data_IF_695789550695
#
_entry.id   IF_695789550695
#
_cell.length_a   1.000
_cell.length_b   1.000
_cell.length_c   1.000
_cell.angle_alpha   90.00
_cell.angle_beta   90.00
_cell.angle_gamma   90.00
#
_symmetry.space_group_name_H-M   'P 1'
#
loop_
_entity.id
_entity.type
_entity.pdbx_description
1 polymer ?
#
# COMPACT_ATOMS: atom_id res chain seq x y z
N UNK A 1 10.94 -34.87 -12.35
CA UNK A 1 10.16 -33.75 -12.15
C UNK A 1 10.55 -33.26 -13.16
N UNK A 2 9.22 -32.28 -13.75
CA UNK A 2 9.01 -31.62 -14.84
C UNK A 2 9.47 -30.03 -14.93
N UNK A 3 10.11 -29.13 -15.80
CA UNK A 3 10.81 -27.95 -15.55
C UNK A 3 9.55 -26.74 -15.18
N UNK A 4 8.13 -26.97 -15.91
CA UNK A 4 7.00 -26.80 -15.24
C UNK A 4 6.82 -25.95 -13.90
N UNK A 5 7.24 -27.31 -12.82
CA UNK A 5 7.03 -26.90 -11.79
C UNK A 5 8.17 -26.21 -10.89
N UNK A 6 9.42 -25.88 -11.29
CA UNK A 6 10.35 -25.12 -10.71
C UNK A 6 9.71 -23.64 -10.93
N UNK A 7 9.63 -23.43 -12.57
CA UNK A 7 9.43 -22.30 -12.75
C UNK A 7 8.39 -21.14 -12.11
N UNK A 8 7.07 -21.96 -11.76
CA UNK A 8 6.10 -21.43 -10.95
C UNK A 8 6.51 -20.96 -9.78
N UNK A 9 7.19 -22.09 -8.70
CA UNK A 9 7.34 -21.41 -7.57
C UNK A 9 8.06 -20.59 -7.24
N UNK A 10 9.42 -20.23 -8.48
CA UNK A 10 9.98 -19.13 -8.57
C UNK A 10 9.52 -17.79 -8.84
N UNK A 11 8.58 -17.94 -9.65
CA UNK A 11 7.78 -16.25 -9.98
C UNK A 11 6.89 -16.04 -8.80
N UNK A 12 6.67 -16.39 -7.74
CA UNK A 12 5.98 -16.16 -6.63
C UNK A 12 6.46 -16.02 -5.16
N UNK A 13 7.74 -15.71 -4.89
CA UNK A 13 8.54 -15.20 -4.09
C UNK A 13 9.19 -13.99 -4.48
N UNK A 14 9.03 -12.83 -3.63
CA UNK A 14 9.50 -11.91 -3.47
C UNK A 14 11.20 -12.21 -3.20
N UNK A 15 12.11 -11.58 -3.12
CA UNK A 15 13.53 -11.91 -3.14
C UNK A 15 13.24 -12.26 -1.47
N UNK A 16 13.84 -12.98 -1.06
CA UNK A 16 13.87 -12.66 0.74
C UNK A 16 14.18 -11.17 1.22
N UNK A 17 15.40 -10.48 0.31
CA UNK A 17 15.54 -9.13 0.57
C UNK A 17 15.04 -8.34 1.04
N UNK A 18 13.43 -8.31 0.41
CA UNK A 18 12.58 -7.42 0.38
C UNK A 18 11.17 -7.72 1.05
N UNK A 19 11.32 -9.15 1.15
CA UNK A 19 10.32 -9.04 3.02
C UNK A 19 11.40 -8.87 4.13
N UNK A 20 12.64 -9.21 4.15
CA UNK A 20 13.21 -8.62 4.73
C UNK A 20 13.33 -6.85 4.89
N UNK A 21 13.62 -5.93 4.24
CA UNK A 21 13.63 -4.88 3.76
C UNK A 21 11.84 -4.04 4.72
N UNK A 22 10.80 -5.04 3.78
CA UNK A 22 9.39 -4.77 4.19
C UNK A 22 9.12 -4.90 5.95
N UNK A 23 9.37 -6.01 6.86
CA UNK A 23 9.56 -6.26 8.14
C UNK A 23 10.40 -4.99 8.54
N UNK A 24 11.15 -4.29 8.28
CA UNK A 24 11.49 -3.00 8.74
C UNK A 24 10.88 -2.02 9.40
N UNK A 25 8.80 -1.95 8.45
CA UNK A 25 8.23 -1.14 8.72
C UNK A 25 7.25 -1.34 9.93
N UNK A 26 6.56 -0.80 10.89
CA UNK A 26 5.90 -0.85 11.59
C UNK A 26 4.60 -1.21 11.30
N UNK A 27 4.17 -0.86 10.23
CA UNK A 27 2.61 -1.62 9.25
C UNK A 27 2.43 -0.92 7.98
N UNK A 28 1.38 -1.44 7.70
CA UNK A 28 1.35 -1.83 5.85
C UNK A 28 -0.19 -1.58 5.83
N UNK A 29 -0.62 -0.59 4.81
CA UNK A 29 -1.83 -0.55 3.89
C UNK A 29 -1.78 -1.71 2.77
N UNK A 30 -2.69 -2.24 2.77
CA UNK A 30 -2.41 -3.17 1.50
C UNK A 30 -3.80 -2.82 0.27
N UNK A 31 -3.47 -2.30 -0.53
CA UNK A 31 -4.75 -1.41 -1.52
C UNK A 31 -4.43 -3.10 -2.87
N UNK A 32 -5.75 -3.17 -3.66
CA UNK A 32 -6.13 -3.77 -4.87
C UNK A 32 -5.20 -3.38 -5.71
N UNK A 33 -4.23 -3.91 -6.54
CA UNK A 33 -3.99 -3.49 -7.94
C UNK A 33 -4.53 -2.61 -9.23
N UNK A 34 -5.90 -3.52 -8.82
CA UNK A 34 -6.73 -2.32 -9.47
C UNK A 34 -7.24 -0.91 -8.87
N UNK A 35 -6.57 -0.64 -8.17
CA UNK A 35 -7.11 1.02 -7.09
C UNK A 35 -6.45 2.05 -8.62
N UNK A 36 -7.54 2.78 -8.47
CA UNK A 36 -6.79 3.66 -9.76
C UNK A 36 -5.78 4.62 -9.71
N UNK A 37 -5.46 4.73 -10.58
CA UNK A 37 -3.81 6.05 -10.60
C UNK A 37 -4.22 6.72 -9.96
N UNK A 38 -5.48 7.64 -10.12
CA UNK A 38 -5.28 8.63 -9.64
C UNK A 38 -5.61 8.71 -7.87
N UNK A 39 -6.53 8.00 -7.55
CA UNK A 39 -6.35 7.41 -5.81
C UNK A 39 -5.11 7.15 -5.41
N UNK A 40 -4.09 6.33 -6.33
CA UNK A 40 -3.47 5.93 -5.58
C UNK A 40 -1.98 6.86 -5.27
N UNK A 41 -2.02 8.14 -6.70
CA UNK A 41 -1.25 9.36 -6.71
C UNK A 41 -1.65 10.43 -5.51
N UNK A 42 -3.10 10.68 -5.14
CA UNK A 42 -3.84 11.39 -4.81
C UNK A 42 -3.23 10.96 -2.68
N UNK A 43 -3.28 9.46 -2.83
CA UNK A 43 -2.77 8.79 -1.25
C UNK A 43 -1.27 9.12 -1.34
N UNK A 44 -0.61 9.25 -2.65
CA UNK A 44 1.01 9.46 -1.81
C UNK A 44 1.51 10.40 -1.92
N UNK A 45 0.76 11.30 -2.70
CA UNK A 45 1.07 12.83 -2.49
C UNK A 45 0.70 13.43 -1.04
N UNK A 46 -0.90 13.17 -0.86
CA UNK A 46 -1.17 13.17 0.91
C UNK A 46 -0.03 13.08 1.80
N UNK A 47 0.73 11.79 2.18
CA UNK A 47 1.10 11.08 2.93
C UNK A 47 3.05 11.77 2.66
N UNK A 48 3.10 12.16 1.31
CA UNK A 48 4.35 13.08 1.26
C UNK A 48 4.26 14.65 2.09
N UNK A 49 2.98 14.99 1.86
CA UNK A 49 2.76 16.59 2.16
C UNK A 49 2.39 16.61 3.59
N UNK A 50 2.16 15.10 4.68
CA UNK A 50 2.32 15.02 6.05
C UNK A 50 3.39 14.73 6.50
N UNK A 51 4.51 14.21 5.81
CA UNK A 51 6.06 14.28 6.32
C UNK A 51 5.67 12.35 6.36
N UNK A 52 5.04 11.25 5.65
CA UNK A 52 5.00 10.09 6.69
C UNK A 52 6.21 9.52 5.32
N UNK A 53 6.68 8.49 6.52
CA UNK A 53 8.08 8.10 6.24
C UNK A 53 7.32 6.35 5.71
N UNK A 54 7.38 6.20 4.17
CA UNK A 54 6.85 4.96 3.86
C UNK A 54 7.75 4.20 2.53
N UNK A 55 7.33 3.11 2.47
CA UNK A 55 7.95 2.47 1.03
C UNK A 55 6.53 1.92 0.39
N UNK A 56 7.05 2.08 -0.75
CA UNK A 56 6.02 1.39 -1.79
C UNK A 56 6.03 -0.01 -2.61
N UNK A 57 5.22 -0.94 -2.49
CA UNK A 57 5.32 -1.97 -2.74
C UNK A 57 4.96 -3.10 -3.73
N UNK A 58 4.96 -3.47 -4.50
CA UNK A 58 3.95 -4.69 -5.95
C UNK A 58 4.11 -5.82 -4.97
N UNK A 59 3.12 -6.67 -5.16
CA UNK A 59 2.55 -7.92 -5.44
C UNK A 59 1.66 -8.19 -6.35
N UNK A 60 1.71 -9.60 -6.26
CA UNK A 60 0.35 -9.85 -7.53
C UNK A 60 -0.75 -9.77 -7.16
N UNK A 61 -1.36 -9.02 -7.66
CA UNK A 61 -2.89 -8.69 -7.03
C UNK A 61 -3.14 -7.07 -5.92
N UNK A 62 -1.69 -6.73 -5.37
CA UNK A 62 -1.73 -5.63 -4.43
C UNK A 62 -0.76 -4.88 -4.64
N UNK A 63 -1.03 -3.44 -4.08
CA UNK A 63 0.11 -2.44 -3.71
C UNK A 63 0.38 -2.09 -2.61
N UNK A 64 1.26 -2.30 -1.77
CA UNK A 64 1.01 -2.30 -0.36
C UNK A 64 2.25 -1.32 0.01
N UNK A 65 1.73 -0.54 0.83
CA UNK A 65 2.04 1.07 1.07
C UNK A 65 2.93 0.96 3.15
N UNK A 66 3.98 0.39 3.08
CA UNK A 66 4.38 -0.22 4.50
C UNK A 66 4.83 1.42 4.69
N UNK A 67 4.47 1.69 6.19
CA UNK A 67 5.27 2.90 6.92
C UNK A 67 5.49 2.72 8.49
N UNK A 68 6.59 3.85 8.87
CA UNK A 68 6.93 4.02 10.28
C UNK A 68 5.14 4.89 10.88
N UNK A 69 5.40 4.45 12.60
CA UNK A 69 4.31 4.35 13.15
C UNK A 69 2.97 5.82 13.30
N UNK A 70 2.24 5.17 13.78
CA UNK A 70 1.16 6.15 14.35
C UNK A 70 0.69 7.22 12.79
N UNK A 71 1.40 6.62 12.09
CA UNK A 71 0.93 7.73 10.46
C UNK A 71 -0.74 7.15 9.74
N UNK A 72 -1.53 5.64 10.35
CA UNK A 72 -2.41 5.58 9.65
C UNK A 72 -3.37 6.93 9.36
N UNK A 73 -3.40 7.49 9.94
CA UNK A 73 -4.19 8.44 9.79
C UNK A 73 -3.91 9.97 8.46
N UNK A 74 -3.31 9.38 8.05
CA UNK A 74 -2.13 10.48 6.55
C UNK A 74 -1.99 8.87 5.46
N UNK A 75 -2.74 7.63 5.91
CA UNK A 75 -2.13 6.90 4.81
C UNK A 75 -4.34 6.45 4.42
N UNK A 76 -4.19 5.68 3.30
CA UNK A 76 -5.13 5.15 2.57
C UNK A 76 -5.65 4.12 3.78
N UNK A 77 -7.05 4.45 4.26
CA UNK A 77 -7.87 3.68 5.36
C UNK A 77 -8.85 2.98 4.64
N UNK A 78 -9.96 1.92 4.85
CA UNK A 78 -11.52 1.35 4.53
C UNK A 78 -12.07 1.97 5.29
N UNK A 79 -12.83 2.87 5.01
CA UNK A 79 -14.52 3.38 6.27
C UNK A 79 -15.17 2.32 6.10
N UNK A 80 -15.83 2.88 7.25
CA UNK A 80 -17.38 2.15 7.70
C UNK A 80 -18.38 2.01 6.32
N UNK A 81 -17.90 2.91 4.91
CA UNK A 81 -18.94 2.83 3.93
C UNK A 81 -18.13 1.69 2.85
N UNK A 82 -17.24 0.86 3.77
CA UNK A 82 -16.50 -0.18 2.41
C UNK A 82 -15.58 0.30 1.26
N UNK A 83 -15.44 1.76 1.43
CA UNK A 83 -14.90 2.24 0.44
C UNK A 83 -13.50 2.81 0.65
N UNK A 84 -12.18 3.19 0.17
CA UNK A 84 -10.96 3.35 0.02
C UNK A 84 -10.86 4.91 0.42
N UNK A 85 -10.42 5.47 1.34
CA UNK A 85 -10.41 6.97 1.17
C UNK A 85 -9.24 6.73 2.03
N UNK A 86 -8.76 8.98 2.20
CA UNK A 86 -7.67 9.49 2.38
C UNK A 86 -7.85 10.08 3.71
N UNK A 87 -7.04 10.10 4.94
CA UNK A 87 -7.69 10.75 5.72
C UNK A 87 -8.58 9.83 6.55
N UNK A 88 -9.63 11.15 7.75
CA UNK A 88 -9.97 10.45 9.00
C UNK A 88 -11.45 10.17 8.62
N UNK A 89 -11.79 9.08 8.82
CA UNK A 89 -13.80 8.97 8.85
C UNK A 89 -14.70 9.66 9.27
N UNK A 90 -13.78 10.55 10.44
CA UNK A 90 -14.78 11.40 11.57
C UNK A 90 -14.10 13.28 11.24
N UNK A 91 -13.17 12.77 9.66
CA UNK A 91 -13.07 14.70 9.78
C UNK A 91 -13.43 14.72 7.80
N UNK A 92 -13.37 16.08 7.63
CA UNK A 92 -13.46 16.13 6.26
C UNK A 92 -12.51 15.67 5.42
N UNK A 93 -13.14 14.58 4.53
CA UNK A 93 -12.26 13.80 3.86
C UNK A 93 -11.27 14.11 2.77
N UNK A 94 -9.93 13.77 2.99
CA UNK A 94 -8.72 14.60 1.40
C UNK A 94 -9.60 14.04 -0.01
N UNK A 95 -10.18 15.26 -0.28
CA UNK A 95 -10.83 14.97 -1.98
C UNK A 95 -9.30 15.27 -2.51
N UNK A 96 -9.11 14.61 -3.39
CA UNK A 96 -7.72 14.93 -4.44
C UNK A 96 -8.66 15.96 -5.44
N UNK A 97 -10.12 16.23 -5.59
CA UNK A 97 -10.37 16.79 -6.78
C UNK A 97 -10.02 16.45 -8.26
N UNK A 98 -11.18 16.64 -9.12
CA UNK A 98 -11.45 16.39 -10.83
C UNK A 98 -9.70 16.16 -11.28
#
# INVERSE_FOLDING_TARGET
MTKHQITEKLAHQQPDWLETLRGSFDAEVHLLSEISREFLSAALLWAIENKVDFGLFHETGKIIIAHFGGDEIYLPSRWSDKRWHIGLEDREPFDPGD
#
